data_IF_219450650204
#
_entry.id   IF_219450650204
#
_cell.length_a   1.000
_cell.length_b   1.000
_cell.length_c   1.000
_cell.angle_alpha   90.00
_cell.angle_beta   90.00
_cell.angle_gamma   90.00
#
_symmetry.space_group_name_H-M   'P 1'
#
loop_
_entity.id
_entity.type
_entity.pdbx_description
1 polymer ?
#
# COMPACT_ATOMS: atom_id res chain seq x y z
N UNK A 1 11.83 -54.22 -17.58
CA UNK A 1 11.32 -54.18 -16.28
C UNK A 1 10.10 -53.08 -16.60
N UNK A 2 8.82 -53.34 -17.23
CA UNK A 2 7.62 -53.58 -16.54
C UNK A 2 6.64 -52.55 -16.50
N UNK A 3 6.05 -52.19 -17.11
CA UNK A 3 4.88 -51.61 -17.38
C UNK A 3 4.13 -52.91 -16.57
N UNK A 4 3.29 -52.60 -15.71
CA UNK A 4 1.73 -53.28 -15.66
C UNK A 4 0.32 -52.24 -16.27
N UNK A 5 -0.13 -52.85 -17.22
CA UNK A 5 -1.49 -52.22 -18.36
C UNK A 5 -2.53 -53.27 -17.96
N UNK A 6 -3.44 -52.95 -18.09
CA UNK A 6 -4.70 -53.90 -18.24
C UNK A 6 -5.50 -54.30 -16.90
N UNK A 7 -7.03 -54.63 -17.09
CA UNK A 7 -8.13 -54.80 -17.77
C UNK A 7 -9.45 -54.72 -17.35
N UNK A 8 -9.87 -54.16 -18.79
CA UNK A 8 -11.02 -54.51 -19.28
C UNK A 8 -12.22 -54.82 -18.26
N UNK A 9 -13.62 -54.75 -18.12
CA UNK A 9 -14.32 -54.39 -19.40
C UNK A 9 -15.41 -53.95 -18.75
N UNK A 10 -17.03 -53.34 -19.39
CA UNK A 10 -17.64 -54.04 -20.36
C UNK A 10 -18.51 -52.48 -20.82
N UNK A 11 -18.96 -52.43 -22.27
CA UNK A 11 -19.47 -51.83 -22.84
C UNK A 11 -20.91 -52.79 -23.01
N UNK A 12 -22.09 -52.26 -22.77
CA UNK A 12 -22.95 -52.76 -23.71
C UNK A 12 -24.07 -51.40 -23.72
N UNK A 13 -24.34 -51.44 -25.08
CA UNK A 13 -25.60 -50.79 -25.79
C UNK A 13 -26.40 -49.55 -25.30
N UNK A 14 -26.40 -48.45 -25.99
CA UNK A 14 -27.36 -47.93 -26.52
C UNK A 14 -28.89 -47.20 -25.90
N UNK A 15 -28.83 -46.32 -26.12
CA UNK A 15 -29.75 -45.31 -26.24
C UNK A 15 -29.46 -43.35 -26.89
N UNK A 16 -29.61 -42.84 -27.56
CA UNK A 16 -29.29 -41.89 -27.92
C UNK A 16 -30.64 -41.04 -27.09
N UNK A 17 -30.97 -40.32 -26.34
CA UNK A 17 -31.94 -39.53 -26.32
C UNK A 17 -31.54 -37.99 -26.60
N UNK A 18 -31.60 -37.07 -27.61
CA UNK A 18 -31.32 -35.61 -27.34
C UNK A 18 -32.25 -35.17 -26.41
N UNK A 19 -31.31 -34.22 -25.61
CA UNK A 19 -32.12 -33.61 -24.49
C UNK A 19 -30.92 -32.35 -24.23
N UNK A 20 -31.91 -31.28 -24.71
CA UNK A 20 -31.71 -29.71 -25.11
C UNK A 20 -30.11 -29.33 -24.11
N UNK A 21 -29.09 -28.56 -25.33
CA UNK A 21 -28.54 -27.45 -24.74
C UNK A 21 -29.29 -26.67 -23.85
N UNK A 22 -29.65 -26.93 -22.24
CA UNK A 22 -29.97 -25.28 -21.60
C UNK A 22 -29.71 -25.74 -20.57
N UNK A 23 -28.70 -24.71 -19.49
CA UNK A 23 -28.30 -25.12 -18.25
C UNK A 23 -26.61 -25.05 -18.28
N UNK A 24 -26.38 -25.06 -19.22
CA UNK A 24 -24.44 -24.16 -19.03
C UNK A 24 -24.74 -22.92 -18.84
N UNK A 25 -24.28 -22.78 -17.70
CA UNK A 25 -23.20 -21.17 -17.26
C UNK A 25 -24.26 -20.36 -16.34
N UNK A 26 -24.89 -20.52 -15.33
CA UNK A 26 -25.75 -20.02 -13.98
C UNK A 26 -24.91 -19.86 -12.96
N UNK A 27 -23.95 -21.08 -12.26
CA UNK A 27 -23.69 -21.32 -11.36
C UNK A 27 -22.43 -20.85 -11.06
N UNK A 28 -21.65 -20.39 -12.18
CA UNK A 28 -20.00 -19.93 -12.00
C UNK A 28 -19.38 -18.55 -11.97
N UNK A 29 -21.28 -17.58 -12.48
CA UNK A 29 -21.53 -15.98 -12.26
C UNK A 29 -21.79 -15.63 -10.75
N UNK A 30 -22.22 -16.62 -9.61
CA UNK A 30 -22.39 -16.09 -8.26
C UNK A 30 -20.95 -16.28 -7.73
N UNK A 31 -19.61 -16.63 -8.02
CA UNK A 31 -18.51 -16.73 -7.14
C UNK A 31 -17.53 -15.80 -8.04
N UNK A 32 -17.64 -14.93 -9.04
CA UNK A 32 -17.54 -13.69 -9.36
C UNK A 32 -17.74 -12.31 -9.26
N UNK A 33 -18.40 -12.27 -7.98
CA UNK A 33 -18.90 -10.40 -7.63
C UNK A 33 -17.81 -10.07 -7.81
N UNK A 34 -17.39 -10.02 -8.61
CA UNK A 34 -16.41 -8.79 -9.15
C UNK A 34 -17.15 -7.60 -8.09
N UNK A 35 -16.28 -7.17 -6.82
CA UNK A 35 -16.38 -6.08 -5.93
C UNK A 35 -16.79 -4.78 -7.36
N UNK A 36 -17.48 -4.58 -7.76
CA UNK A 36 -17.82 -3.37 -8.48
C UNK A 36 -17.12 -2.28 -7.58
N UNK A 37 -16.00 -1.94 -8.56
CA UNK A 37 -14.51 -1.29 -7.83
C UNK A 37 -15.13 0.36 -7.90
N UNK A 38 -15.95 0.60 -7.08
CA UNK A 38 -16.22 2.26 -7.24
C UNK A 38 -15.18 3.04 -7.00
N UNK A 39 -15.20 3.24 -8.08
CA UNK A 39 -13.90 4.38 -8.43
C UNK A 39 -13.60 5.31 -7.47
N UNK A 40 -12.50 5.53 -6.98
CA UNK A 40 -12.33 6.80 -5.34
C UNK A 40 -12.88 8.41 -6.19
N UNK A 41 -14.15 8.94 -5.73
CA UNK A 41 -14.23 10.42 -5.84
C UNK A 41 -12.86 11.00 -6.38
N UNK A 42 -12.83 11.69 -7.67
CA UNK A 42 -11.37 12.82 -7.55
C UNK A 42 -11.16 13.74 -6.62
N UNK A 43 -12.35 14.10 -6.30
CA UNK A 43 -11.76 14.90 -5.10
C UNK A 43 -11.46 14.52 -4.22
N UNK A 44 -11.75 13.30 -3.94
CA UNK A 44 -11.23 12.93 -2.78
C UNK A 44 -9.75 11.95 -2.98
N UNK A 45 -9.13 11.76 -4.37
CA UNK A 45 -7.70 11.63 -5.04
C UNK A 45 -7.06 12.90 -4.45
N UNK A 46 -7.54 14.37 -5.20
CA UNK A 46 -7.09 15.39 -4.66
C UNK A 46 -7.01 15.63 -3.54
N UNK A 47 -7.70 15.37 -2.82
CA UNK A 47 -7.64 15.81 -1.28
C UNK A 47 -6.23 14.94 -0.40
N UNK A 48 -6.01 13.78 -0.85
CA UNK A 48 -5.19 12.57 -0.52
C UNK A 48 -4.09 13.61 -1.05
N UNK A 49 -3.67 14.02 -2.03
CA UNK A 49 -2.44 14.69 -2.95
C UNK A 49 -2.11 15.48 -2.05
N UNK A 50 -2.71 16.85 -1.96
CA UNK A 50 -2.83 17.61 -0.74
C UNK A 50 -2.54 17.18 0.81
N UNK A 51 -2.69 16.51 1.11
CA UNK A 51 -2.73 15.85 2.81
C UNK A 51 -1.43 14.94 2.84
N UNK A 52 -0.49 14.38 1.54
CA UNK A 52 0.24 14.20 1.47
C UNK A 52 1.88 15.08 1.56
N UNK A 53 1.22 15.73 0.89
CA UNK A 53 2.01 17.15 0.15
C UNK A 53 2.09 18.28 2.23
N UNK A 54 1.34 18.22 3.07
CA UNK A 54 0.86 18.80 3.96
C UNK A 54 2.18 18.03 4.96
N UNK A 55 1.79 16.59 5.17
CA UNK A 55 2.34 15.44 5.83
C UNK A 55 4.24 15.80 5.32
N UNK A 56 4.28 16.38 3.89
CA UNK A 56 5.92 16.44 3.30
C UNK A 56 6.54 18.12 3.87
N UNK A 57 5.13 18.76 3.98
CA UNK A 57 6.14 20.65 4.65
C UNK A 57 6.06 20.39 5.83
N UNK A 58 5.20 19.08 6.62
CA UNK A 58 6.03 18.88 8.16
C UNK A 58 7.56 18.11 8.19
N UNK A 59 7.75 17.28 7.68
CA UNK A 59 8.94 16.78 7.20
C UNK A 59 9.78 17.86 6.92
N UNK A 60 9.74 18.78 5.91
CA UNK A 60 10.78 19.54 5.79
C UNK A 60 11.17 20.92 6.64
N UNK A 61 10.08 21.25 7.47
CA UNK A 61 10.01 21.79 8.66
C UNK A 61 11.01 20.90 9.96
N UNK A 62 11.02 19.68 9.93
CA UNK A 62 11.59 18.73 10.96
C UNK A 62 10.62 18.66 12.27
N UNK A 63 9.36 18.77 11.76
CA UNK A 63 8.07 18.23 12.59
C UNK A 63 7.84 16.79 12.76
N UNK A 64 9.02 15.95 12.89
CA UNK A 64 8.89 14.76 12.60
C UNK A 64 7.69 13.96 14.13
N UNK A 65 8.02 14.48 15.00
CA UNK A 65 6.71 14.16 15.70
C UNK A 65 5.32 14.54 15.26
N UNK A 66 4.98 15.22 14.64
CA UNK A 66 3.75 15.76 14.09
C UNK A 66 3.52 14.79 13.20
N UNK A 67 4.62 14.27 12.09
CA UNK A 67 4.64 13.36 11.17
C UNK A 67 3.88 11.91 11.43
N UNK A 68 5.14 11.75 12.50
CA UNK A 68 4.83 10.52 13.37
C UNK A 68 3.18 10.28 14.00
N UNK A 69 2.64 11.36 14.50
CA UNK A 69 1.39 11.43 14.92
C UNK A 69 0.43 11.01 13.84
N UNK A 70 0.84 11.44 12.81
CA UNK A 70 -0.35 10.72 11.38
C UNK A 70 0.22 9.77 11.12
N UNK A 71 0.64 8.74 11.81
CA UNK A 71 0.84 7.63 11.09
C UNK A 71 -0.59 6.39 11.53
N UNK A 72 -1.34 6.05 10.58
CA UNK A 72 -2.32 5.27 10.66
C UNK A 72 -2.46 4.46 11.63
N UNK A 73 -3.26 4.63 12.87
CA UNK A 73 -3.31 4.16 14.05
C UNK A 73 -3.84 2.63 13.97
N UNK A 74 -4.80 2.17 12.84
CA UNK A 74 -4.49 0.60 13.18
C UNK A 74 -2.98 -0.23 12.47
N UNK A 75 -2.31 0.59 11.43
CA UNK A 75 -1.19 0.16 11.49
C UNK A 75 -0.04 0.12 12.42
N UNK A 76 -0.12 1.25 13.27
CA UNK A 76 0.42 1.74 14.80
C UNK A 76 0.48 0.84 15.82
N UNK A 77 -0.93 -0.08 16.01
CA UNK A 77 -1.99 -0.91 16.96
C UNK A 77 -0.89 -2.56 16.39
N UNK A 78 -1.08 -2.49 15.14
CA UNK A 78 -0.39 -4.26 14.84
C UNK A 78 1.16 -4.14 15.08
N UNK A 79 1.68 -3.05 15.11
CA UNK A 79 3.36 -3.34 14.47
C UNK A 79 3.61 -2.89 16.03
N UNK A 80 2.90 -1.82 16.85
CA UNK A 80 3.19 -2.17 18.92
C UNK A 80 3.04 -3.78 19.32
N UNK A 81 1.98 -4.69 18.59
CA UNK A 81 1.61 -5.69 18.79
C UNK A 81 2.90 -6.78 18.44
N UNK A 82 3.38 -6.62 16.87
CA UNK A 82 4.63 -7.34 16.78
C UNK A 82 6.28 -6.73 17.64
N UNK A 83 6.19 -5.54 17.72
CA UNK A 83 7.34 -5.19 18.86
C UNK A 83 7.06 -5.63 20.04
N UNK A 84 6.08 -5.96 20.60
CA UNK A 84 5.92 -6.16 22.20
C UNK A 84 5.17 -5.29 22.87
N UNK A 85 4.87 -4.08 22.29
CA UNK A 85 4.04 -3.03 23.08
C UNK A 85 3.97 -1.61 22.71
N UNK A 86 3.59 -0.62 23.06
CA UNK A 86 3.23 0.46 22.72
C UNK A 86 4.13 1.12 23.02
N UNK A 87 5.30 0.88 23.59
CA UNK A 87 6.05 1.81 24.57
C UNK A 87 7.67 1.42 23.69
N UNK A 88 7.62 0.27 23.46
CA UNK A 88 8.52 0.06 22.41
C UNK A 88 8.76 0.57 20.86
N UNK A 89 7.61 0.45 20.77
CA UNK A 89 7.34 1.38 18.98
C UNK A 89 7.50 2.71 18.72
N UNK A 90 6.78 3.34 20.38
CA UNK A 90 7.42 4.33 20.58
C UNK A 90 8.76 5.11 20.56
N UNK A 91 9.51 4.43 21.42
CA UNK A 91 11.04 4.57 21.67
C UNK A 91 11.86 3.92 20.01
N UNK A 92 11.46 3.32 19.57
CA UNK A 92 12.24 3.12 17.88
C UNK A 92 11.21 4.13 16.73
N UNK A 93 10.37 4.51 17.01
CA UNK A 93 9.81 5.94 16.29
C UNK A 93 10.85 6.98 16.90
N UNK A 94 11.06 7.67 17.74
CA UNK A 94 12.16 8.43 18.78
C UNK A 94 13.15 7.90 18.33
N UNK A 95 13.77 7.02 18.79
CA UNK A 95 15.40 6.67 18.17
C UNK A 95 15.26 7.26 16.61
N UNK A 96 14.61 6.11 15.64
CA UNK A 96 14.82 6.61 14.16
C UNK A 96 14.49 8.11 13.95
N UNK A 97 14.06 9.33 14.70
CA UNK A 97 13.68 10.82 14.92
C UNK A 97 15.43 10.96 14.79
N UNK A 98 16.08 10.71 16.23
CA UNK A 98 17.22 10.48 16.59
C UNK A 98 18.62 10.53 15.79
N UNK A 99 18.19 9.24 15.16
CA UNK A 99 19.08 8.96 13.93
C UNK A 99 19.38 9.28 12.64
N UNK A 100 18.03 9.48 12.32
CA UNK A 100 17.84 10.46 11.10
C UNK A 100 18.33 12.18 11.33
N UNK A 101 18.28 12.63 12.65
CA UNK A 101 18.84 14.11 12.74
C UNK A 101 20.19 13.96 12.87
N UNK A 102 20.71 12.73 13.62
CA UNK A 102 22.26 12.49 13.47
C UNK A 102 22.99 11.93 12.23
N UNK A 103 22.68 11.71 11.15
CA UNK A 103 23.21 11.21 9.95
C UNK A 103 23.42 12.34 9.18
N UNK A 104 23.42 13.55 9.15
CA UNK A 104 23.79 14.42 8.46
C UNK A 104 23.06 14.73 6.95
N UNK A 105 22.01 13.45 6.83
CA UNK A 105 20.56 13.80 6.12
C UNK A 105 19.88 15.38 6.67
N UNK A 106 19.28 15.72 5.62
CA UNK A 106 18.77 17.04 5.07
C UNK A 106 17.77 16.70 4.23
N UNK A 107 16.29 16.44 3.92
CA UNK A 107 14.77 16.82 3.73
C UNK A 107 15.88 18.31 2.93
N UNK A 108 15.57 18.37 1.58
CA UNK A 108 16.04 19.93 1.13
C UNK A 108 14.70 20.08 0.57
N UNK A 109 14.14 19.10 -0.19
CA UNK A 109 12.61 19.18 -1.28
C UNK A 109 11.38 17.74 -0.75
N UNK A 110 9.98 17.71 -0.98
CA UNK A 110 9.48 16.93 -1.08
C UNK A 110 8.34 17.28 -1.56
N UNK A 111 7.73 16.92 -2.44
CA UNK A 111 6.66 16.68 -3.71
C UNK A 111 5.66 15.36 -3.81
N UNK A 112 4.74 15.75 -3.32
CA UNK A 112 3.32 14.56 -3.59
C UNK A 112 2.69 14.92 -5.03
N UNK A 113 3.06 14.22 -5.77
CA UNK A 113 2.64 13.43 -7.35
C UNK A 113 1.13 13.19 -7.23
N UNK A 114 0.64 13.36 -8.44
CA UNK A 114 -0.78 13.13 -8.46
C UNK A 114 -1.37 11.47 -8.00
N UNK A 115 -2.56 11.30 -7.44
CA UNK A 115 -2.24 9.90 -6.91
C UNK A 115 -2.90 8.75 -8.45
N UNK A 116 -1.98 7.93 -8.14
CA UNK A 116 -1.97 7.11 -9.54
C UNK A 116 -3.04 5.54 -9.29
N UNK A 117 -3.47 5.52 -8.05
CA UNK A 117 -4.99 4.89 -7.68
C UNK A 117 -5.24 4.60 -6.25
N UNK A 118 -6.86 4.54 -5.69
CA UNK A 118 -7.41 4.39 -4.96
C UNK A 118 -8.78 3.33 -4.94
N UNK A 119 -8.51 2.94 -3.46
CA UNK A 119 -9.74 1.87 -2.86
C UNK A 119 -10.57 2.18 -2.11
N UNK A 120 -11.83 1.82 -2.43
CA UNK A 120 -12.80 1.89 -1.22
C UNK A 120 -12.96 0.91 0.05
N UNK A 121 -12.46 0.83 0.68
CA UNK A 121 -12.59 -0.08 2.34
C UNK A 121 -13.69 -0.18 2.93
N UNK A 122 -14.74 -0.90 2.13
CA UNK A 122 -15.63 -1.15 2.85
C UNK A 122 -16.16 -1.68 4.15
N UNK A 123 -15.25 -2.20 4.83
CA UNK A 123 -15.18 -3.17 5.72
C UNK A 123 -14.62 -2.12 7.30
N UNK A 124 -14.13 -0.49 6.43
CA UNK A 124 -13.71 0.10 7.66
C UNK A 124 -14.49 1.08 7.28
N UNK A 125 -15.33 1.85 5.94
CA UNK A 125 -15.96 2.86 5.83
C UNK A 125 -14.72 3.95 5.69
N UNK A 126 -13.40 4.14 5.12
CA UNK A 126 -12.81 3.98 4.85
C UNK A 126 -12.37 4.46 3.21
N UNK A 127 -11.45 5.52 3.00
CA UNK A 127 -10.83 5.68 1.64
C UNK A 127 -9.32 5.38 1.64
N UNK A 128 -8.50 4.62 0.70
CA UNK A 128 -7.03 4.61 0.82
C UNK A 128 -6.66 4.89 -0.76
N UNK A 129 -5.57 5.24 -0.68
CA UNK A 129 -5.23 6.19 -2.21
C UNK A 129 -3.60 5.76 -1.75
N UNK A 130 -3.12 6.03 -3.08
CA UNK A 130 -1.62 5.44 -3.15
C UNK A 130 -1.33 6.81 -3.96
N UNK A 131 -0.75 7.51 -3.34
CA UNK A 131 0.38 8.88 -3.66
C UNK A 131 1.73 8.64 -4.14
N UNK A 132 2.41 8.82 -5.24
CA UNK A 132 3.54 8.83 -5.24
C UNK A 132 4.27 9.95 -4.47
N UNK A 133 5.89 10.00 -4.19
CA UNK A 133 6.32 10.84 -3.77
C UNK A 133 7.75 11.11 -4.60
N UNK A 134 8.34 12.54 -4.34
CA UNK A 134 9.58 12.87 -4.73
C UNK A 134 10.51 13.24 -3.41
N UNK A 135 11.20 13.36 -2.70
CA UNK A 135 12.14 13.64 -1.81
C UNK A 135 13.47 13.92 -1.97
N UNK A 136 14.24 15.00 -2.04
CA UNK A 136 15.13 15.34 -2.49
C UNK A 136 15.90 15.53 -0.91
N UNK A 137 16.99 14.25 -0.69
CA UNK A 137 17.86 14.48 0.54
C UNK A 137 19.50 15.13 0.25
N UNK A 138 19.59 16.00 1.32
CA UNK A 138 21.62 16.40 0.91
C UNK A 138 21.67 15.65 2.16
N UNK A 139 22.68 15.17 1.45
CA UNK A 139 24.01 14.22 2.37
C UNK A 139 25.14 15.49 2.53
N UNK A 140 25.75 15.39 3.58
CA UNK A 140 26.98 15.58 4.11
C UNK A 140 28.19 14.62 4.74
N UNK A 141 28.94 14.07 3.71
CA UNK A 141 29.72 13.51 4.12
C UNK A 141 30.34 13.88 5.39
N UNK A 142 30.85 13.19 6.46
CA UNK A 142 30.68 14.00 7.82
C UNK A 142 32.61 13.42 7.97
N UNK A 143 33.08 12.63 6.94
CA UNK A 143 34.63 12.55 6.70
C UNK A 143 35.60 13.54 5.94
N UNK A 144 34.63 14.01 4.46
CA UNK A 144 34.82 14.58 3.42
C UNK A 144 34.11 16.19 2.73
N UNK A 145 33.47 16.20 4.09
CA UNK A 145 32.33 17.84 4.15
C UNK A 145 31.92 17.72 2.92
N UNK A 146 31.65 16.79 1.72
CA UNK A 146 31.42 16.61 0.40
C UNK A 146 29.96 16.64 0.84
N UNK A 147 28.96 17.82 -0.46
CA UNK A 147 27.59 17.74 -0.27
C UNK A 147 26.70 16.39 -1.22
N UNK A 148 26.58 16.81 -1.07
CA UNK A 148 25.55 15.19 -2.42
C UNK A 148 24.57 15.49 -2.11
N UNK A 149 23.77 15.49 -3.49
CA UNK A 149 21.57 15.01 -3.59
C UNK A 149 21.83 14.16 -3.71
N UNK A 150 20.51 13.41 -3.15
CA UNK A 150 19.42 12.11 -3.68
C UNK A 150 18.35 12.35 -3.78
N UNK A 151 18.04 12.16 -4.72
CA UNK A 151 16.65 12.27 -5.38
C UNK A 151 15.99 10.79 -4.75
N UNK A 152 14.90 10.33 -4.05
CA UNK A 152 14.31 9.32 -3.50
C UNK A 152 12.58 9.40 -4.17
N UNK A 153 12.78 8.51 -4.96
CA UNK A 153 11.16 8.67 -5.59
C UNK A 153 10.45 7.27 -4.23
N UNK A 154 9.30 7.41 -3.81
CA UNK A 154 8.32 6.49 -3.21
C UNK A 154 6.99 6.92 -3.09
N UNK A 155 6.25 6.96 -2.03
CA UNK A 155 4.89 6.44 -2.04
C UNK A 155 4.43 6.70 -0.42
N UNK A 156 3.36 7.42 -0.32
CA UNK A 156 2.49 7.28 0.71
C UNK A 156 1.14 6.48 0.56
N UNK A 157 0.85 5.84 1.52
CA UNK A 157 -1.06 5.45 1.55
C UNK A 157 -1.46 6.17 2.30
N UNK A 158 -1.95 6.96 1.89
CA UNK A 158 -3.10 8.21 2.51
C UNK A 158 -4.86 7.15 2.76
N UNK A 159 -5.14 7.09 4.04
CA UNK A 159 -6.15 6.76 4.53
C UNK A 159 -7.24 7.51 5.34
N UNK A 160 -8.60 7.55 4.79
CA UNK A 160 -9.60 8.61 5.35
C UNK A 160 -10.54 7.75 5.47
N UNK A 161 -11.44 7.76 6.78
CA UNK A 161 -12.72 7.64 6.88
C UNK A 161 -13.64 8.23 6.04
N UNK A 162 -14.71 7.90 5.51
CA UNK A 162 -15.80 8.42 4.37
C UNK A 162 -16.59 9.18 5.18
N UNK A 163 -16.55 9.90 6.96
CA UNK A 163 -17.50 10.59 7.40
C UNK A 163 -16.73 12.52 7.00
N UNK A 164 -17.42 13.04 7.05
CA UNK A 164 -17.44 14.19 7.18
C UNK A 164 -16.32 14.79 8.23
N UNK A 165 -15.08 15.45 7.73
CA UNK A 165 -14.33 16.15 8.88
C UNK A 165 -13.56 14.61 9.35
N UNK A 166 -13.72 13.64 8.75
CA UNK A 166 -12.76 12.55 8.99
C UNK A 166 -11.10 13.35 8.85
N UNK A 167 -10.40 12.70 9.56
CA UNK A 167 -8.47 12.98 9.73
C UNK A 167 -7.78 12.01 8.57
N UNK A 168 -6.76 12.55 7.82
CA UNK A 168 -5.80 11.37 7.34
C UNK A 168 -5.45 10.77 8.29
N UNK A 169 -4.54 9.70 7.77
CA UNK A 169 -3.73 8.75 8.45
C UNK A 169 -2.93 8.23 7.64
N UNK A 170 -1.33 8.31 7.73
CA UNK A 170 -0.71 7.77 6.79
C UNK A 170 0.27 6.18 7.05
N UNK A 171 0.88 5.57 5.74
CA UNK A 171 1.64 4.64 6.29
C UNK A 171 2.50 5.39 4.99
N UNK A 172 3.76 5.05 5.58
CA UNK A 172 5.25 5.15 4.45
C UNK A 172 5.16 3.82 3.84
N UNK A 173 4.89 3.95 2.56
CA UNK A 173 5.36 2.88 1.52
C UNK A 173 6.58 2.58 1.20
N UNK A 174 7.75 3.31 1.56
CA UNK A 174 8.88 2.30 1.72
C UNK A 174 9.02 1.08 2.45
N UNK A 175 8.27 1.07 3.43
CA UNK A 175 8.46 -0.30 4.77
C UNK A 175 7.16 -0.92 4.14
N UNK A 176 6.41 -0.87 3.21
CA UNK A 176 5.34 -1.66 3.15
C UNK A 176 5.13 -3.23 2.19
N UNK A 177 5.03 -4.25 2.58
CA UNK A 177 5.16 -4.80 1.38
C UNK A 177 3.62 -4.68 1.31
N UNK A 178 3.18 -5.19 0.22
CA UNK A 178 1.12 -5.36 -0.29
C UNK A 178 0.83 -6.77 0.22
N UNK A 179 1.41 -7.76 0.52
CA UNK A 179 1.18 -8.60 1.84
C UNK A 179 0.69 -8.33 2.83
N UNK A 180 1.51 -7.39 3.61
CA UNK A 180 1.41 -6.66 4.90
C UNK A 180 -0.39 -5.71 4.47
N UNK A 181 -0.30 -4.96 3.49
CA UNK A 181 -1.37 -4.08 3.50
C UNK A 181 -2.72 -4.95 3.33
N UNK A 182 -2.41 -6.32 2.53
CA UNK A 182 -3.64 -6.65 2.63
C UNK A 182 -4.29 -7.45 3.68
N UNK A 183 -2.77 -7.94 5.09
CA UNK A 183 -3.35 -8.16 6.10
C UNK A 183 -3.93 -7.44 7.28
N UNK A 184 -3.76 -5.61 6.52
CA UNK A 184 -4.61 -4.61 7.18
C UNK A 184 -6.16 -4.56 6.56
N UNK A 185 -6.09 -4.99 5.31
CA UNK A 185 -7.42 -4.57 4.76
C UNK A 185 -7.79 -6.18 3.36
N UNK A 186 -8.31 -6.90 4.07
CA UNK A 186 -8.54 -7.91 2.97
C UNK A 186 -9.95 -7.60 1.95
N UNK A 187 -10.15 -6.55 2.17
CA UNK A 187 -11.12 -6.46 0.78
C UNK A 187 -10.49 -5.81 -0.65
N UNK A 188 -8.56 -5.54 -0.31
CA UNK A 188 -8.09 -5.42 -1.50
C UNK A 188 -7.26 -6.28 -2.03
N UNK A 189 -7.25 -6.43 -3.52
CA UNK A 189 -7.12 -7.14 -4.47
C UNK A 189 -6.12 -7.64 -4.10
N UNK A 190 -6.25 -9.74 -4.39
CA UNK A 190 -5.41 -9.98 -4.21
C UNK A 190 -4.04 -10.36 -5.77
N UNK A 191 -4.22 -9.66 -7.10
CA UNK A 191 -3.28 -9.39 -7.38
C UNK A 191 -1.88 -8.43 -6.95
N UNK A 192 -0.95 -8.15 -7.16
CA UNK A 192 0.14 -6.77 -7.17
C UNK A 192 -0.02 -6.23 -8.32
N UNK A 193 -0.39 -6.44 -9.46
CA UNK A 193 -0.99 -5.62 -10.79
C UNK A 193 -2.05 -4.99 -10.82
N UNK A 194 -2.86 -5.38 -10.01
CA UNK A 194 -4.43 -4.47 -9.60
C UNK A 194 -3.93 -3.42 -8.80
N UNK A 195 -2.92 -3.19 -8.05
CA UNK A 195 -2.76 -2.16 -6.82
C UNK A 195 -2.19 -1.14 -7.94
N UNK A 196 -1.54 -0.62 -8.96
CA UNK A 196 -0.74 0.05 -9.58
C UNK A 196 0.15 0.96 -8.89
N UNK A 197 1.08 0.56 -8.07
CA UNK A 197 1.69 0.82 -6.93
C UNK A 197 2.92 1.79 -7.44
N UNK A 198 3.03 2.85 -6.78
CA UNK A 198 3.94 3.91 -7.65
C UNK A 198 5.22 3.01 -7.32
N UNK A 199 6.22 3.00 -8.18
CA UNK A 199 7.59 2.82 -8.62
C UNK A 199 8.51 3.48 -7.24
N UNK A 200 9.27 2.87 -6.97
CA UNK A 200 10.62 3.08 -5.92
C UNK A 200 12.17 3.39 -6.39
N UNK A 201 12.61 4.27 -5.89
CA UNK A 201 13.75 4.27 -6.33
C UNK A 201 15.11 5.33 -5.85
N UNK A 202 16.36 5.70 -6.45
CA UNK A 202 16.98 6.18 -5.73
C UNK A 202 18.11 7.14 -6.52
N UNK A 203 17.94 7.79 -6.96
CA UNK A 203 18.87 8.56 -7.89
C UNK A 203 20.14 10.12 -7.23
N UNK A 204 21.34 9.77 -7.48
CA UNK A 204 22.11 11.12 -7.39
C UNK A 204 22.04 12.13 -8.17
N UNK A 205 21.58 13.55 -7.34
CA UNK A 205 21.35 14.60 -8.53
C UNK A 205 23.14 15.42 -8.05
N UNK A 206 23.21 15.44 -9.49
CA UNK A 206 24.71 16.27 -9.57
C UNK A 206 24.51 17.74 -9.06
#
# INVERSE_FOLDING_TARGET
>A
MRIPSFILAFSLLGICPAFSQEGRLEDADILEKRIERQPVPADILAAAVQAVQELGDLTLRGEYAEVVNKTYPRYLKRAAKKAGGNDRIAAEMERAVDEFAASGLTITKFTAEPAVSGFDIPEFNEWLVFVPTKRQVRRIDPATGVKEFIELTDYQVAIRGKEEGASWGFINGSTLEVQELRGFFPSLPSDIADFAIPEKGFRRVN
#
